data_IF_419860600081
#
_entry.id   IF_419860600081
#
_cell.length_a   1.000
_cell.length_b   1.000
_cell.length_c   1.000
_cell.angle_alpha   90.00
_cell.angle_beta   90.00
_cell.angle_gamma   90.00
#
_symmetry.space_group_name_H-M   'P 1'
#
loop_
_entity.id
_entity.type
_entity.pdbx_description
1 polymer ?
#
# COMPACT_ATOMS: atom_id res chain seq x y z
N UNK A 1 0.73 -10.47 3.22
CA UNK A 1 1.06 -10.08 2.06
C UNK A 1 2.39 -11.12 1.74
N UNK A 2 2.67 -11.86 0.33
CA UNK A 2 3.16 -12.66 -0.16
C UNK A 2 3.91 -12.53 -1.28
N UNK A 3 5.43 -13.17 -1.67
CA UNK A 3 5.85 -12.36 -2.96
C UNK A 3 4.97 -12.57 -4.33
N UNK A 4 4.24 -14.00 -4.46
CA UNK A 4 3.15 -14.39 -5.32
C UNK A 4 2.23 -13.53 -5.51
N UNK A 5 1.30 -12.68 -4.21
CA UNK A 5 0.80 -11.77 -4.14
C UNK A 5 1.17 -10.22 -4.90
N UNK A 6 2.67 -9.85 -3.99
CA UNK A 6 3.27 -8.83 -4.38
C UNK A 6 3.68 -8.68 -6.13
N UNK A 7 3.93 -9.67 -6.61
CA UNK A 7 4.53 -10.22 -8.15
C UNK A 7 2.97 -10.03 -8.89
N UNK A 8 1.80 -10.11 -8.08
CA UNK A 8 0.94 -10.29 -9.17
C UNK A 8 0.48 -8.75 -8.94
N UNK A 9 0.08 -7.88 -7.91
CA UNK A 9 0.21 -6.88 -7.44
C UNK A 9 0.99 -5.62 -8.68
N UNK A 10 2.10 -6.42 -8.80
CA UNK A 10 3.23 -5.10 -9.92
C UNK A 10 2.91 -5.77 -11.24
N UNK A 11 2.27 -6.81 -11.64
CA UNK A 11 2.09 -6.59 -13.31
C UNK A 11 0.36 -5.92 -13.27
N UNK A 12 -0.20 -5.59 -12.54
CA UNK A 12 -1.70 -4.71 -12.83
C UNK A 12 -1.37 -3.46 -12.29
N UNK A 13 -0.59 -3.00 -11.79
CA UNK A 13 -0.58 -1.96 -10.85
C UNK A 13 0.88 -0.97 -11.15
N UNK A 14 1.21 -0.12 -11.06
CA UNK A 14 2.55 0.83 -11.61
C UNK A 14 2.45 2.02 -10.81
N UNK A 15 3.85 2.90 -11.16
CA UNK A 15 4.17 3.87 -10.95
C UNK A 15 3.37 5.19 -10.97
N UNK A 16 2.57 4.92 -11.88
CA UNK A 16 1.32 5.89 -12.47
C UNK A 16 0.20 5.94 -11.30
N UNK A 17 -0.81 6.29 -10.77
CA UNK A 17 -2.01 6.46 -10.12
C UNK A 17 -3.14 5.90 -11.28
N UNK A 18 -3.49 4.86 -10.96
CA UNK A 18 -4.71 4.90 -11.73
C UNK A 18 -5.84 4.55 -11.41
N UNK A 19 -7.19 5.60 -11.45
CA UNK A 19 -8.24 5.61 -11.00
C UNK A 19 -9.62 4.57 -11.07
N UNK A 20 -9.71 4.04 -10.22
CA UNK A 20 -10.59 2.87 -10.10
C UNK A 20 -11.59 3.14 -8.61
N UNK A 21 -12.41 3.38 -9.30
CA UNK A 21 -14.42 3.75 -8.77
C UNK A 21 -14.13 4.38 -7.91
N UNK A 22 -13.11 4.32 -6.60
CA UNK A 22 -13.67 4.84 -5.50
C UNK A 22 -12.37 5.43 -4.88
N UNK A 23 -11.25 5.62 -5.78
CA UNK A 23 -9.38 6.24 -5.50
C UNK A 23 -8.95 5.75 -6.83
N UNK A 24 -7.11 6.42 -6.42
CA UNK A 24 -6.12 6.23 -6.93
C UNK A 24 -5.50 5.18 -6.35
N UNK A 25 -5.11 4.22 -7.28
CA UNK A 25 -4.03 2.78 -6.63
C UNK A 25 -2.87 3.06 -6.79
N UNK A 26 -1.82 2.82 -6.74
CA UNK A 26 -0.66 2.99 -7.16
C UNK A 26 0.59 2.19 -6.43
N UNK A 27 1.54 1.47 -7.13
CA UNK A 27 2.52 0.50 -6.64
C UNK A 27 3.82 0.85 -7.51
N UNK A 28 4.70 1.43 -6.45
CA UNK A 28 5.94 2.08 -6.88
C UNK A 28 6.98 0.96 -6.08
N UNK A 29 8.01 0.71 -7.00
CA UNK A 29 9.62 -0.08 -6.73
C UNK A 29 10.64 1.52 -6.37
N UNK A 30 10.72 1.40 -5.27
CA UNK A 30 11.43 2.30 -4.91
C UNK A 30 13.08 2.01 -4.44
N UNK A 31 13.43 1.04 -4.40
CA UNK A 31 14.41 0.19 -4.79
C UNK A 31 14.62 -1.15 -5.50
N UNK A 32 15.81 -1.91 -5.17
CA UNK A 32 15.45 -3.54 -6.01
C UNK A 32 14.53 -4.37 -4.66
N UNK A 33 14.42 -3.83 -2.91
CA UNK A 33 14.07 -4.49 -2.60
C UNK A 33 13.16 -4.13 -1.59
N UNK A 34 12.65 -2.84 -2.24
CA UNK A 34 11.21 -1.62 -1.77
C UNK A 34 10.76 -1.17 -2.19
N UNK A 35 9.47 -1.08 -1.41
CA UNK A 35 8.33 -0.82 -2.35
C UNK A 35 7.34 -0.12 -1.65
N UNK A 36 6.41 0.87 -2.54
CA UNK A 36 5.06 1.70 -1.78
C UNK A 36 4.40 0.89 -2.23
N UNK A 37 2.88 0.62 -1.42
CA UNK A 37 1.62 0.10 -1.72
C UNK A 37 0.99 1.35 -1.24
N UNK A 38 0.20 1.95 -2.45
CA UNK A 38 -1.07 3.23 -2.21
C UNK A 38 -2.22 3.48 -2.15
N UNK A 39 -3.02 3.33 -1.52
CA UNK A 39 -4.30 3.83 -2.15
C UNK A 39 -4.55 5.45 -1.97
N UNK A 40 -5.08 6.70 -2.84
CA UNK A 40 -4.96 7.90 -2.75
C UNK A 40 -6.32 8.07 -3.09
N UNK A 41 -6.81 9.34 -2.38
CA UNK A 41 -8.11 10.33 -2.62
C UNK A 41 -8.25 11.28 -3.21
N UNK A 42 -8.97 11.60 -4.11
CA UNK A 42 -8.84 13.57 -4.57
C UNK A 42 -9.10 14.35 -3.11
N UNK A 43 -7.67 15.07 -3.33
CA UNK A 43 -7.56 16.43 -2.16
C UNK A 43 -7.85 17.59 -2.85
N UNK A 44 -7.87 19.10 -2.16
CA UNK A 44 -8.18 20.10 -2.61
C UNK A 44 -6.90 20.22 -3.41
N UNK A 45 -7.29 21.32 -4.94
CA UNK A 45 -7.44 22.21 -6.01
C UNK A 45 -5.91 20.91 -6.84
N UNK A 46 -6.94 19.49 -7.19
CA UNK A 46 -6.31 18.51 -7.69
C UNK A 46 -5.03 18.05 -7.21
N UNK A 47 -4.90 17.91 -6.16
CA UNK A 47 -4.03 17.06 -5.34
C UNK A 47 -4.41 15.39 -5.03
N UNK A 48 -3.94 14.90 -4.24
CA UNK A 48 -4.26 13.65 -3.67
C UNK A 48 -3.64 13.28 -2.60
N UNK A 49 -4.88 13.11 -1.50
CA UNK A 49 -4.25 12.51 -0.31
C UNK A 49 -4.07 10.77 0.00
N UNK A 50 -2.81 10.62 0.73
CA UNK A 50 -2.79 8.91 1.00
C UNK A 50 -3.70 8.32 2.11
N UNK A 51 -4.49 7.12 1.73
CA UNK A 51 -6.00 6.66 2.35
C UNK A 51 -6.11 5.22 2.27
N UNK A 52 -4.80 3.60 2.53
CA UNK A 52 -3.41 4.77 3.57
C UNK A 52 -2.46 4.69 2.18
N UNK A 53 -1.28 4.75 2.49
CA UNK A 53 0.25 4.59 1.74
C UNK A 53 0.88 3.74 3.17
N UNK A 54 1.21 2.63 2.38
CA UNK A 54 2.40 1.59 3.04
C UNK A 54 3.89 1.01 2.29
N UNK A 55 5.01 1.44 3.22
CA UNK A 55 5.87 0.82 2.48
C UNK A 55 6.54 -0.23 3.06
N UNK A 56 7.00 -1.43 2.27
CA UNK A 56 7.72 -2.55 2.09
C UNK A 56 9.03 -2.65 1.78
N UNK A 57 9.20 -3.42 2.86
CA UNK A 57 10.96 -4.24 2.22
C UNK A 57 10.60 -5.75 2.08
N UNK A 58 11.35 -5.96 1.19
CA UNK A 58 11.63 -7.92 0.38
C UNK A 58 12.53 -8.14 1.33
N UNK A 59 12.97 -8.97 1.93
CA UNK A 59 14.13 -9.82 2.94
C UNK A 59 13.79 -11.13 2.54
N UNK A 60 14.33 -11.77 1.35
CA UNK A 60 14.51 -13.72 1.23
C UNK A 60 12.83 -13.65 0.60
N UNK A 61 12.33 -14.34 1.43
CA UNK A 61 10.91 -14.56 0.92
C UNK A 61 9.67 -14.17 2.23
N UNK A 62 10.22 -13.07 3.07
CA UNK A 62 9.28 -12.09 3.35
C UNK A 62 9.36 -10.66 3.19
N UNK A 63 7.96 -10.67 3.31
CA UNK A 63 6.94 -8.94 2.76
C UNK A 63 7.50 -8.51 4.74
N UNK A 64 7.65 -7.46 4.54
CA UNK A 64 7.54 -6.18 5.98
C UNK A 64 7.10 -5.42 5.52
N UNK A 65 6.23 -4.62 6.28
CA UNK A 65 5.64 -3.31 5.94
C UNK A 65 6.39 -2.75 7.43
N UNK A 66 7.21 -1.55 6.46
CA UNK A 66 7.97 -0.45 7.03
C UNK A 66 7.34 0.88 7.99
N UNK A 67 6.69 1.14 7.27
CA UNK A 67 6.39 2.29 7.48
C UNK A 67 4.59 2.15 7.25
N UNK A 68 3.30 3.04 7.68
CA UNK A 68 2.06 3.90 7.43
C UNK A 68 2.24 5.44 7.57
N UNK A 69 1.27 5.79 6.02
CA UNK A 69 0.75 7.23 6.85
C UNK A 69 -0.82 7.23 5.83
N UNK A 70 -1.87 7.62 6.62
CA UNK A 70 -3.04 8.17 6.74
C UNK A 70 -3.55 8.96 6.89
N UNK A 71 -3.66 9.92 5.87
CA UNK A 71 -3.92 11.52 5.39
C UNK A 71 -5.92 11.91 6.25
N UNK A 72 -6.51 10.52 5.96
CA UNK A 72 -7.93 10.69 5.94
C UNK A 72 -8.52 9.72 7.18
N UNK A 73 -7.32 9.21 7.89
CA UNK A 73 -7.59 8.98 9.07
C UNK A 73 -7.95 10.20 10.31
N UNK A 74 -8.63 9.95 11.52
CA UNK A 74 -9.04 10.96 12.12
C UNK A 74 -8.69 10.72 13.70
N UNK A 75 -7.24 10.50 14.66
CA UNK A 75 -6.62 11.21 13.69
C UNK A 75 -5.58 10.73 13.01
N UNK A 76 -5.27 11.65 11.59
CA UNK A 76 -4.01 11.06 11.07
C UNK A 76 -3.03 10.95 11.81
N UNK A 77 -2.67 9.28 10.85
CA UNK A 77 -2.13 8.00 11.14
C UNK A 77 -0.40 8.62 10.53
N UNK A 78 0.41 8.67 11.37
CA UNK A 78 2.04 8.46 10.99
C UNK A 78 2.47 7.35 11.89
N UNK A 79 2.87 6.06 11.13
CA UNK A 79 3.50 4.75 11.74
C UNK A 79 4.79 4.56 11.12
N UNK A 80 6.56 4.44 11.69
CA UNK A 80 7.31 3.44 11.43
C UNK A 80 7.21 2.62 12.30
N UNK A 81 7.81 1.20 11.83
CA UNK A 81 8.18 0.52 12.40
C UNK A 81 9.04 0.13 13.50
N UNK A 82 8.57 0.09 14.26
CA UNK A 82 8.94 -0.48 16.11
C UNK A 82 8.58 -1.57 16.78
N UNK A 83 9.00 -2.22 17.58
CA UNK A 83 8.46 -3.76 18.04
C UNK A 83 6.98 -3.41 17.88
N UNK A 84 6.54 -2.39 18.78
CA UNK A 84 5.03 -2.41 19.21
C UNK A 84 4.02 -1.96 18.01
N UNK A 85 4.38 -1.46 16.95
CA UNK A 85 3.71 -1.52 15.83
C UNK A 85 3.79 -2.28 14.99
N UNK A 86 4.65 -3.45 14.78
CA UNK A 86 4.71 -4.48 13.90
C UNK A 86 3.31 -5.49 13.69
N UNK A 87 2.38 -5.69 14.61
CA UNK A 87 1.49 -6.22 14.22
C UNK A 87 0.29 -5.51 13.98
N UNK A 88 -0.06 -4.17 14.41
CA UNK A 88 -0.56 -3.26 13.50
C UNK A 88 -0.32 -2.80 11.79
N UNK A 89 0.95 -2.55 11.22
CA UNK A 89 1.80 -2.61 10.19
C UNK A 89 0.98 -3.78 9.47
N UNK A 90 1.16 -5.25 9.47
CA UNK A 90 1.05 -6.38 9.26
C UNK A 90 -0.79 -6.42 8.79
N UNK A 91 -1.43 -6.03 9.78
CA UNK A 91 -2.95 -6.01 9.51
C UNK A 91 -3.37 -4.74 8.24
N UNK A 92 -2.78 -3.76 8.53
CA UNK A 92 -3.04 -2.81 7.50
C UNK A 92 -2.38 -2.91 6.43
N UNK A 93 -1.39 -3.84 6.25
CA UNK A 93 -0.88 -4.33 4.87
C UNK A 93 -1.95 -5.51 4.21
N UNK A 94 -2.42 -6.26 5.10
CA UNK A 94 -3.19 -7.14 4.43
C UNK A 94 -4.26 -6.48 4.29
N UNK A 95 -5.31 -5.38 4.62
CA UNK A 95 -6.57 -5.04 4.81
C UNK A 95 -6.34 -4.04 2.79
N UNK A 96 -4.78 -3.33 3.30
CA UNK A 96 -4.36 -2.41 1.65
C UNK A 96 -4.44 -3.44 0.79
N UNK A 97 -4.01 -4.82 0.74
CA UNK A 97 -3.49 -6.05 -0.26
C UNK A 97 -5.32 -6.36 -0.83
N UNK A 98 -5.76 -6.45 -0.07
CA UNK A 98 -7.28 -6.99 -0.16
C UNK A 98 -7.73 -5.89 -1.48
N UNK A 99 -7.59 -4.78 -0.83
CA UNK A 99 -8.34 -3.55 -1.51
C UNK A 99 -7.84 -3.90 -2.68
N UNK A 100 -6.41 -3.95 -2.96
CA UNK A 100 -5.89 -3.68 -4.29
C UNK A 100 -6.27 -4.98 -5.23
N UNK A 101 -6.04 -6.06 -4.51
CA UNK A 101 -6.81 -7.70 -5.17
C UNK A 101 -8.06 -7.51 -5.41
N UNK A 102 -9.09 -7.20 -4.68
CA UNK A 102 -10.84 -6.68 -4.68
C UNK A 102 -10.94 -5.71 -6.20
N UNK A 103 -9.66 -4.54 -6.30
CA UNK A 103 -10.40 -3.35 -7.36
C UNK A 103 -10.37 -3.88 -8.60
N UNK A 104 -9.57 -5.43 -8.88
CA UNK A 104 -9.33 -5.79 -10.25
C UNK A 104 -10.17 -7.16 -10.35
N UNK A 105 -10.61 -7.51 -9.25
CA UNK A 105 -10.98 -9.09 -9.19
C UNK A 105 -9.89 -9.85 -9.25
N UNK A 106 -8.49 -9.71 -8.74
CA UNK A 106 -7.63 -10.88 -9.14
C UNK A 106 -7.92 -11.86 -7.98
N UNK A 107 -7.19 -13.03 -8.33
CA UNK A 107 -7.17 -14.15 -7.40
C UNK A 107 -6.00 -14.60 -7.23
N UNK A 108 -5.73 -14.97 -5.77
CA UNK A 108 -4.40 -15.53 -5.74
C UNK A 108 -4.25 -16.61 -4.79
#
# INVERSE_FOLDING_TARGET
MTIAELAILQQYFGEEKEFIEDGYYRLRTLSENEFELAFLVPGLCGTTNYHPKINLIVTGDKITATSLVDLEATPAIFITEKENSREFLAEQLELLKEKFLNAKNLQV
#
